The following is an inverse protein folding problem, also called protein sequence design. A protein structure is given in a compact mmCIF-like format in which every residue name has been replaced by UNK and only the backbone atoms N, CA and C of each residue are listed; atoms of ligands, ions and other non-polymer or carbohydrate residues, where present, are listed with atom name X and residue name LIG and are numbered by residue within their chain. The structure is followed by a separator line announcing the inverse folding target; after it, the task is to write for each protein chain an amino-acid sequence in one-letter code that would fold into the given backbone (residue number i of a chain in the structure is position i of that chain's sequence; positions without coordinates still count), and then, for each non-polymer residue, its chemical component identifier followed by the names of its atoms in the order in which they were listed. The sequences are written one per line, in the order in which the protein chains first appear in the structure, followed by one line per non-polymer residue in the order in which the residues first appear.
data_IF_009092053476
#
_entry.id   IF_009092053476
#
_cell.length_a   1.000
_cell.length_b   1.000
_cell.length_c   1.000
_cell.angle_alpha   90.00
_cell.angle_beta   90.00
_cell.angle_gamma   90.00
#
_symmetry.space_group_name_H-M   'P 1'
#
loop_
_entity.id
_entity.type
_entity.pdbx_description
1 polymer ?
#
# COMPACT_ATOMS: atom_id res chain seq x y z
N UNK A 1 14.73 20.03 -5.61
CA UNK A 1 14.44 19.39 -4.01
C UNK A 1 13.44 18.55 -3.98
N UNK A 2 13.27 17.60 -2.75
CA UNK A 2 12.04 16.23 -1.74
C UNK A 2 11.86 16.72 -0.89
N UNK A 3 10.54 16.68 -1.44
CA UNK A 3 9.56 17.28 0.17
C UNK A 3 9.68 16.11 1.23
N UNK A 4 10.01 16.13 2.13
CA UNK A 4 9.66 15.78 3.65
C UNK A 4 8.66 14.74 3.66
N UNK A 5 7.15 15.65 3.39
CA UNK A 5 5.91 15.40 3.89
C UNK A 5 5.70 14.25 2.71
N UNK A 6 5.08 14.45 1.52
CA UNK A 6 4.72 13.66 0.79
C UNK A 6 5.55 12.89 -0.02
N UNK A 7 6.89 13.39 -0.26
CA UNK A 7 8.26 12.31 -0.93
C UNK A 7 8.26 13.29 -2.66
N UNK A 8 7.80 14.44 -3.10
CA UNK A 8 7.50 14.98 -4.51
C UNK A 8 8.83 15.72 -4.28
N UNK A 9 9.15 15.25 -5.41
CA UNK A 9 10.51 15.74 -6.04
C UNK A 9 10.16 16.93 -6.87
N UNK A 10 10.43 18.32 -6.53
CA UNK A 10 10.12 19.36 -7.06
C UNK A 10 11.30 20.37 -7.42
N UNK A 11 11.48 21.34 -8.13
CA UNK A 11 12.20 22.19 -8.97
C UNK A 11 11.71 23.69 -7.48
N UNK A 12 12.60 24.38 -6.56
CA UNK A 12 12.11 25.39 -5.44
C UNK A 12 12.08 26.74 -6.26
N UNK A 13 12.77 27.19 -7.14
CA UNK A 13 12.62 28.05 -8.09
C UNK A 13 12.10 28.40 -9.49
N UNK A 14 11.05 27.30 -9.23
CA UNK A 14 9.70 27.38 -10.71
C UNK A 14 8.68 27.26 -10.19
N UNK A 15 8.19 28.53 -10.46
CA UNK A 15 6.81 28.71 -9.72
C UNK A 15 5.73 27.73 -10.30
N UNK A 16 5.60 27.29 -11.20
CA UNK A 16 5.22 25.98 -11.97
C UNK A 16 5.31 24.72 -10.95
N UNK A 17 6.44 24.86 -10.66
CA UNK A 17 6.49 23.13 -9.92
C UNK A 17 6.23 23.14 -8.11
N UNK A 18 6.70 24.35 -7.77
CA UNK A 18 6.01 24.53 -6.24
C UNK A 18 4.77 24.43 -6.50
N UNK A 19 3.68 25.56 -7.32
CA UNK A 19 2.39 24.71 -7.32
C UNK A 19 1.54 23.69 -7.49
N UNK A 20 2.46 22.89 -8.02
CA UNK A 20 2.05 21.37 -8.28
C UNK A 20 2.61 20.60 -7.14
N UNK A 21 3.56 20.88 -6.79
CA UNK A 21 4.10 20.12 -5.48
C UNK A 21 3.14 20.55 -4.51
N UNK A 22 2.91 21.92 -4.15
CA UNK A 22 1.33 22.13 -3.24
C UNK A 22 0.23 21.64 -3.44
N UNK A 23 -0.78 21.45 -4.55
CA UNK A 23 -1.30 20.63 -4.39
C UNK A 23 -1.52 19.06 -4.39
N UNK A 24 0.17 18.73 -4.87
CA UNK A 24 0.48 17.44 -4.95
C UNK A 24 0.35 16.88 -2.70
N UNK A 25 0.95 17.91 -2.41
CA UNK A 25 1.23 17.83 -0.85
C UNK A 25 -0.19 17.52 -0.47
N UNK A 26 -1.19 18.74 -0.66
CA UNK A 26 -2.47 18.83 -0.08
C UNK A 26 -3.64 17.52 -0.05
N UNK A 27 -3.30 16.86 -1.49
CA UNK A 27 -3.76 15.50 -1.84
C UNK A 27 -3.35 14.29 -0.85
N UNK A 28 -1.93 14.16 -0.78
CA UNK A 28 -1.23 13.45 0.08
C UNK A 28 -1.92 13.30 2.00
N UNK A 29 -1.70 14.76 2.11
CA UNK A 29 -2.38 15.07 3.98
C UNK A 29 -3.79 14.41 3.95
N UNK A 30 -4.48 14.99 2.61
CA UNK A 30 -6.19 14.01 2.98
C UNK A 30 -6.45 12.85 2.64
N UNK A 31 -5.31 12.50 1.51
CA UNK A 31 -5.17 10.88 1.92
C UNK A 31 -5.12 10.34 3.37
N UNK A 32 -3.41 11.11 4.27
CA UNK A 32 -3.45 9.98 5.60
C UNK A 32 -4.27 10.77 6.34
N UNK A 33 -4.77 11.63 6.49
CA UNK A 33 -6.34 11.85 7.57
C UNK A 33 -7.37 10.96 7.63
N UNK A 34 -7.53 10.16 5.93
CA UNK A 34 -8.64 9.41 5.57
C UNK A 34 -8.05 8.16 5.81
N UNK A 35 -6.93 7.84 5.75
CA UNK A 35 -6.46 5.87 5.46
C UNK A 35 -5.75 5.92 6.98
N UNK A 36 -4.97 7.22 7.47
CA UNK A 36 -4.29 6.82 9.41
C UNK A 36 -2.73 6.98 8.49
N UNK A 37 -1.99 6.46 9.68
CA UNK A 37 -0.82 6.39 9.63
C UNK A 37 -0.14 5.49 8.78
N UNK A 38 -1.00 4.12 8.69
CA UNK A 38 -0.24 3.34 8.00
C UNK A 38 -0.67 3.71 5.99
N UNK A 39 -1.27 4.74 5.96
CA UNK A 39 -0.93 5.42 4.55
C UNK A 39 0.53 6.04 4.50
N UNK A 40 1.54 5.57 3.71
CA UNK A 40 2.79 5.97 3.05
C UNK A 40 2.98 6.86 2.20
N UNK A 41 3.91 7.64 1.91
CA UNK A 41 4.49 7.77 0.80
C UNK A 41 5.57 6.85 0.06
N UNK A 42 5.82 7.38 -1.16
CA UNK A 42 6.67 6.42 -2.00
C UNK A 42 8.13 5.50 -1.81
N UNK A 43 8.20 6.43 -0.56
CA UNK A 43 9.75 6.22 0.10
C UNK A 43 9.77 5.51 0.98
N UNK A 44 8.84 6.20 2.08
CA UNK A 44 8.63 5.27 2.85
C UNK A 44 8.16 3.94 2.66
N UNK A 45 6.96 3.49 1.54
CA UNK A 45 6.99 2.70 1.44
C UNK A 45 8.54 1.73 0.94
N UNK A 46 8.89 2.11 -0.37
CA UNK A 46 10.28 1.49 -0.04
C UNK A 46 11.20 0.82 1.10
N UNK A 47 11.09 1.98 1.90
CA UNK A 47 11.91 1.56 3.03
C UNK A 47 11.33 0.42 3.57
N UNK A 48 9.80 0.62 3.78
CA UNK A 48 8.87 -0.74 5.08
C UNK A 48 8.84 -1.91 4.05
N UNK A 49 9.19 -2.28 2.56
CA UNK A 49 9.38 -3.35 2.07
C UNK A 49 10.70 -3.56 2.07
N UNK A 50 11.97 -2.88 2.33
CA UNK A 50 13.11 -3.60 2.69
C UNK A 50 13.08 -3.55 4.38
N UNK A 51 12.39 -3.16 5.02
CA UNK A 51 12.57 -4.21 6.16
C UNK A 51 11.73 -4.94 6.27
N UNK A 52 10.76 -4.93 6.08
CA UNK A 52 10.10 -6.72 5.88
C UNK A 52 9.96 -7.41 5.14
N UNK A 53 10.60 -7.68 3.61
CA UNK A 53 10.83 -8.73 3.01
C UNK A 53 11.50 -9.60 3.43
N UNK A 54 12.86 -9.31 4.00
CA UNK A 54 13.22 -10.34 4.93
C UNK A 54 13.46 -10.72 5.72
N UNK A 55 12.27 -10.38 6.57
CA UNK A 55 10.98 -11.26 7.96
C UNK A 55 10.44 -11.68 7.19
N UNK A 56 9.82 -11.73 5.79
CA UNK A 56 8.68 -12.57 5.53
C UNK A 56 9.24 -13.95 4.78
N UNK A 57 10.31 -13.53 4.20
CA UNK A 57 10.85 -14.47 3.65
C UNK A 57 11.91 -15.68 4.80
N UNK A 58 12.33 -15.69 5.83
CA UNK A 58 12.98 -16.43 6.94
C UNK A 58 11.96 -16.78 7.56
N UNK A 59 12.22 -18.17 7.22
CA UNK A 59 11.26 -19.44 7.68
C UNK A 59 11.74 -19.95 8.87
N UNK A 60 13.01 -19.10 9.79
CA UNK A 60 13.34 -19.66 11.41
C UNK A 60 12.39 -18.82 11.91
N UNK A 61 11.51 -17.64 11.42
CA UNK A 61 10.69 -16.85 12.39
C UNK A 61 9.22 -17.32 12.72
N UNK A 62 8.46 -17.12 13.71
CA UNK A 62 7.35 -17.73 13.85
C UNK A 62 6.42 -16.93 13.25
N UNK A 63 5.32 -17.68 12.07
CA UNK A 63 4.13 -17.14 11.18
C UNK A 63 3.69 -16.01 11.68
N UNK A 64 3.41 -15.79 12.98
CA UNK A 64 2.56 -14.70 13.48
C UNK A 64 3.59 -13.45 12.71
N UNK A 65 4.78 -13.21 13.24
CA UNK A 65 5.69 -12.67 12.81
C UNK A 65 6.03 -12.13 11.53
N UNK A 66 6.43 -12.64 10.19
CA UNK A 66 6.26 -12.80 9.18
C UNK A 66 4.77 -12.43 8.35
N UNK A 67 3.60 -12.94 9.23
CA UNK A 67 2.69 -12.48 8.96
C UNK A 67 2.11 -11.04 8.86
N UNK A 68 2.91 -10.21 10.02
CA UNK A 68 2.44 -8.64 10.48
C UNK A 68 3.25 -7.84 9.87
N UNK A 69 5.07 -8.75 9.12
CA UNK A 69 5.77 -7.94 8.29
C UNK A 69 5.05 -8.41 7.07
N UNK A 70 4.12 -8.96 6.48
CA UNK A 70 3.60 -8.74 5.46
C UNK A 70 2.26 -7.77 5.27
N UNK A 71 1.48 -7.68 6.27
CA UNK A 71 0.59 -6.61 6.85
C UNK A 71 1.09 -5.48 5.95
N UNK A 72 2.03 -5.02 6.81
CA UNK A 72 3.10 -3.83 6.39
C UNK A 72 2.98 -3.53 4.93
N UNK A 73 3.65 -4.53 4.33
CA UNK A 73 3.69 -4.52 3.12
C UNK A 73 2.39 -4.40 2.55
N UNK A 74 1.15 -5.02 2.75
CA UNK A 74 0.34 -4.22 1.60
C UNK A 74 -0.30 -3.14 1.79
N UNK A 75 -0.20 -2.43 3.25
CA UNK A 75 -0.23 -1.28 3.38
C UNK A 75 0.67 -0.59 2.27
N UNK A 76 1.99 -0.89 1.77
CA UNK A 76 2.16 0.37 0.77
C UNK A 76 2.27 -0.14 -0.64
N UNK A 77 1.11 -1.61 -0.63
CA UNK A 77 0.63 -1.55 -1.73
C UNK A 77 -0.65 -1.21 -2.09
N UNK A 78 -1.49 -0.61 -0.83
CA UNK A 78 -2.52 0.03 -0.83
C UNK A 78 -2.32 1.32 -1.13
N UNK A 79 -1.17 2.06 -0.37
CA UNK A 79 -0.81 3.52 -0.51
C UNK A 79 -0.64 3.81 -2.32
N UNK A 80 0.17 2.53 -2.63
CA UNK A 80 0.50 3.30 -3.97
C UNK A 80 -0.64 2.61 -4.96
N UNK A 81 -1.43 2.26 -4.62
CA UNK A 81 -3.06 2.25 -5.55
C UNK A 81 -3.73 3.42 -5.61
N UNK A 82 -3.85 4.36 -4.14
CA UNK A 82 -4.35 5.49 -3.92
C UNK A 82 -3.47 6.50 -4.67
N UNK A 83 -2.46 6.55 -5.07
CA UNK A 83 -1.58 7.34 -5.33
C UNK A 83 -1.50 7.33 -6.49
N UNK A 84 -1.52 6.05 -7.52
CA UNK A 84 -1.74 5.87 -8.78
C UNK A 84 -3.04 6.11 -9.24
N UNK A 85 -4.68 6.48 -8.33
CA UNK A 85 -5.21 7.06 -8.77
C UNK A 85 -5.37 8.05 -7.75
N UNK A 86 -4.59 9.21 -8.14
CA UNK A 86 -4.39 10.85 -8.03
C UNK A 86 -5.04 10.78 -6.56
N UNK A 87 -4.82 10.21 -5.65
CA UNK A 87 -5.36 10.33 -4.23
C UNK A 87 -6.84 10.71 -3.97
N UNK A 88 -7.47 10.50 -5.18
CA UNK A 88 -9.12 9.89 -4.70
C UNK A 88 -9.57 9.54 -3.46
N UNK A 89 -9.96 9.85 -2.36
CA UNK A 89 -10.67 9.55 -1.23
C UNK A 89 -11.95 8.60 -2.03
N UNK A 90 -12.41 8.28 -3.04
CA UNK A 90 -13.53 7.06 -3.26
C UNK A 90 -13.10 6.05 -3.39
N UNK A 91 -11.38 5.17 -3.07
CA UNK A 91 -10.80 3.86 -3.21
C UNK A 91 -11.51 3.49 -2.12
N UNK A 92 -11.78 2.09 -2.44
CA UNK A 92 -12.02 0.78 -1.67
C UNK A 92 -11.53 1.08 -0.55
N UNK A 93 -11.90 0.54 0.66
CA UNK A 93 -11.20 0.41 2.17
C UNK A 93 -10.02 -1.06 2.10
N UNK A 94 -9.01 -1.06 2.80
CA UNK A 94 -8.09 -1.61 3.06
C UNK A 94 -8.56 -2.96 2.98
N UNK A 95 -9.63 -3.15 4.14
CA UNK A 95 -10.04 -4.94 4.00
C UNK A 95 -10.83 -4.98 2.56
N UNK A 96 -11.22 -4.23 1.91
CA UNK A 96 -12.13 -4.67 0.54
C UNK A 96 -11.07 -4.75 -0.66
N UNK A 97 -9.93 -3.94 -0.45
CA UNK A 97 -8.80 -4.09 -1.49
C UNK A 97 -7.94 -5.54 -1.63
N UNK A 98 -7.43 -5.54 0.08
CA UNK A 98 -6.11 -7.17 0.37
C UNK A 98 -7.11 -8.51 -0.45
N UNK A 99 -8.12 -8.68 -0.29
CA UNK A 99 -8.69 -10.35 -1.22
C UNK A 99 -7.88 -10.06 -2.04
N UNK A 100 -8.62 -9.22 -3.09
CA UNK A 100 -8.96 -9.18 -4.56
C UNK A 100 -7.30 -9.04 -4.74
N UNK A 101 -6.37 -7.99 -4.18
CA UNK A 101 -4.74 -8.04 -4.42
C UNK A 101 -4.04 -9.31 -4.34
N UNK A 102 -4.68 -10.12 -3.38
CA UNK A 102 -3.98 -11.55 -2.80
C UNK A 102 -4.34 -12.62 -3.90
N UNK A 103 -5.98 -12.40 -4.25
CA UNK A 103 -6.16 -13.50 -5.56
C UNK A 103 -4.95 -13.00 -6.86
N UNK A 104 -5.00 -12.01 -7.35
CA UNK A 104 -4.17 -11.61 -8.43
C UNK A 104 -3.31 -11.61 -8.35
N UNK A 105 -2.45 -11.87 -7.32
CA UNK A 105 -0.82 -11.72 -6.69
C UNK A 105 -0.25 -13.20 -6.22
N UNK A 106 -0.94 -14.61 -6.91
CA UNK A 106 -1.01 -15.91 -6.20
C UNK A 106 0.54 -15.72 -5.30
N UNK A 107 2.01 -15.59 -5.88
CA UNK A 107 2.81 -15.52 -5.25
C UNK A 107 3.61 -14.59 -4.73
N UNK A 108 3.15 -13.51 -4.28
CA UNK A 108 3.48 -12.29 -3.59
C UNK A 108 4.17 -12.46 -2.24
N UNK A 109 3.59 -13.34 -1.83
CA UNK A 109 4.25 -13.66 -0.40
C UNK A 109 4.63 -15.26 -0.65
N UNK A 110 5.31 -15.86 0.59
CA UNK A 110 4.94 -17.39 0.83
C UNK A 110 4.16 -18.01 1.29
N UNK A 111 3.72 -19.50 0.87
CA UNK A 111 2.60 -20.01 0.54
C UNK A 111 1.99 -19.91 1.72
N UNK A 112 3.05 -20.30 3.22
CA UNK A 112 2.42 -20.11 4.76
C UNK A 112 1.61 -19.35 4.54
N UNK A 113 2.11 -17.61 4.70
CA UNK A 113 2.14 -16.49 4.61
C UNK A 113 0.87 -16.00 4.01
N UNK A 114 0.85 -16.65 2.88
CA UNK A 114 -0.54 -16.15 2.14
C UNK A 114 -1.95 -17.34 2.47
N UNK A 115 -1.12 -18.43 2.65
CA UNK A 115 -2.51 -19.43 3.54
C UNK A 115 -3.11 -18.10 5.03
N UNK A 116 -2.29 -17.63 5.88
CA UNK A 116 -2.73 -16.85 7.17
C UNK A 116 -3.24 -15.73 6.05
N UNK A 117 -2.87 -15.13 5.66
CA UNK A 117 -3.85 -13.34 5.42
C UNK A 117 -4.82 -13.95 4.50
N UNK A 118 -4.93 -15.25 3.68
CA UNK A 118 -6.21 -15.66 3.36
C UNK A 118 -7.28 -15.97 4.07
N UNK A 119 -6.64 -16.33 5.00
CA UNK A 119 -7.63 -16.85 6.14
C UNK A 119 -7.76 -15.53 6.82
N UNK A 120 -7.10 -14.13 7.20
CA UNK A 120 -7.21 -12.64 7.77
C UNK A 120 -8.16 -11.91 6.95
N UNK A 121 -8.26 -12.03 5.43
CA UNK A 121 -8.81 -11.32 4.62
C UNK A 121 -9.55 -12.35 3.41
N UNK A 122 -10.93 -13.13 3.80
CA UNK A 122 -11.45 -13.75 2.78
C UNK A 122 -11.82 -13.23 2.05
N UNK A 123 -11.53 -13.47 0.74
CA UNK A 123 -12.09 -12.81 -0.58
C UNK A 123 -13.86 -13.30 -0.31
N UNK A 124 -14.50 -12.38 -0.29
CA UNK A 124 -16.00 -12.18 -0.41
C UNK A 124 -16.30 -12.72 -1.05
N UNK A 125 -17.31 -13.94 -1.22
CA UNK A 125 -17.81 -15.01 -2.63
C UNK A 125 -17.81 -13.67 -3.67
N UNK A 126 -17.11 -13.36 -4.15
CA UNK A 126 -18.00 -12.71 -5.44
C UNK A 126 -18.67 -13.64 -6.29
N UNK A 127 -19.69 -13.63 -6.25
CA UNK A 127 -20.65 -14.40 -7.03
C UNK A 127 -20.12 -14.14 -8.43
N UNK A 128 -19.88 -15.15 -8.78
CA UNK A 128 -19.20 -15.24 -10.66
C UNK A 128 -20.11 -14.24 -11.30
N UNK A 129 -19.30 -13.67 -11.89
CA UNK A 129 -20.01 -12.34 -12.96
C UNK A 129 -20.10 -14.05 -14.13
N UNK A 130 -20.55 -14.64 -14.49
CA UNK A 130 -20.59 -15.27 -15.70
C UNK A 130 -20.51 -14.15 -16.80
N UNK A 131 -19.36 -14.17 -17.74
CA UNK A 131 -18.85 -13.23 -18.85
C UNK A 131 -20.05 -13.72 -19.29
N UNK A 132 -20.84 -12.53 -20.13
CA UNK A 132 -21.65 -12.66 -21.42
C UNK A 132 -21.06 -12.98 -22.16
#
# INVERSE_FOLDING_TARGET
MKCEICGYQFIPWEKTDQKEHTQHCKKFLKAQRKYGNDFVNYYEGEKIKQENNPVIDDSSKDIRTRVNAAWRVLWVYYSREIRLNGYKLNFCSFKAFVPDFLYQNPSIFPADVMKELRVRYPSGARKRRKAV
#
